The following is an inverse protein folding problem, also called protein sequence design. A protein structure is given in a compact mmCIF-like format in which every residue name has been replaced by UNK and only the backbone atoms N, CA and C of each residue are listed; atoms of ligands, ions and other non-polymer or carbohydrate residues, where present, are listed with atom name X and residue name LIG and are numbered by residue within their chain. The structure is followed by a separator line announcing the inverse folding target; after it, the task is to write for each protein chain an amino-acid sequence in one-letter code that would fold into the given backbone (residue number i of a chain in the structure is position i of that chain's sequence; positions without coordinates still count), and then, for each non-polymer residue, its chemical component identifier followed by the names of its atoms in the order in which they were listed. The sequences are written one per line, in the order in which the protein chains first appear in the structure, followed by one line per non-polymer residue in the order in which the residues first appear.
data_IF_684739964112
#
_entry.id   IF_684739964112
#
_cell.length_a   1.000
_cell.length_b   1.000
_cell.length_c   1.000
_cell.angle_alpha   90.00
_cell.angle_beta   90.00
_cell.angle_gamma   90.00
#
_symmetry.space_group_name_H-M   'P 1'
#
loop_
_entity.id
_entity.type
_entity.pdbx_description
1 polymer ?
#
# COMPACT_ATOMS: atom_id res chain seq x y z
N UNK A 1 -6.83 -12.54 15.31
CA UNK A 1 -6.83 -11.83 16.58
C UNK A 1 -7.60 -10.59 15.40
N UNK A 2 -9.18 -10.29 15.89
CA UNK A 2 -10.02 -9.87 14.21
C UNK A 2 -10.42 -8.72 15.46
N UNK A 3 -10.39 -7.20 14.78
CA UNK A 3 -10.75 -6.33 15.22
C UNK A 3 -11.79 -5.49 13.56
N UNK A 4 -12.42 -4.98 14.34
CA UNK A 4 -13.78 -4.23 13.49
C UNK A 4 -14.03 -2.87 13.95
N UNK A 5 -13.88 -2.02 12.65
CA UNK A 5 -14.46 -0.81 12.94
C UNK A 5 -13.93 -0.22 13.89
N UNK A 6 -12.39 -0.03 12.93
CA UNK A 6 -11.73 0.72 13.77
C UNK A 6 -11.45 2.03 12.42
N UNK A 7 -11.52 3.61 13.64
CA UNK A 7 -11.03 4.75 12.96
C UNK A 7 -10.41 5.67 13.74
N UNK A 8 -9.41 6.44 13.34
CA UNK A 8 -8.37 7.10 14.02
C UNK A 8 -8.24 8.45 13.16
N UNK A 9 -8.42 9.18 13.67
CA UNK A 9 -8.60 10.70 12.43
C UNK A 9 -7.23 11.39 13.34
N UNK A 10 -6.54 11.87 14.55
CA UNK A 10 -5.41 12.35 14.28
C UNK A 10 -4.26 11.72 15.42
N UNK A 11 -2.78 11.14 14.51
CA UNK A 11 -2.71 10.25 15.79
C UNK A 11 -1.25 10.47 14.73
N UNK A 12 0.43 10.58 16.12
CA UNK A 12 1.20 10.28 15.66
C UNK A 12 1.63 9.42 16.43
N UNK A 13 1.95 8.33 15.30
CA UNK A 13 3.17 6.93 16.23
C UNK A 13 4.45 6.87 15.34
N UNK A 14 5.30 6.62 16.13
CA UNK A 14 6.66 6.86 15.56
C UNK A 14 7.17 5.12 15.17
N UNK A 15 6.36 4.08 15.89
CA UNK A 15 6.70 2.77 15.47
C UNK A 15 5.63 1.85 15.92
N UNK A 16 5.12 1.34 15.28
CA UNK A 16 3.84 0.12 15.49
C UNK A 16 4.18 -1.01 14.33
N UNK A 17 4.38 -2.59 15.05
CA UNK A 17 4.58 -3.74 14.49
C UNK A 17 3.12 -4.85 14.79
N UNK A 18 1.95 -4.77 14.04
CA UNK A 18 1.44 -6.08 13.84
C UNK A 18 1.74 -7.33 13.20
N UNK A 19 1.26 -8.39 13.70
CA UNK A 19 1.53 -9.48 13.51
C UNK A 19 0.21 -10.58 13.76
N UNK A 20 -0.17 -11.15 12.82
CA UNK A 20 -1.54 -12.18 13.19
C UNK A 20 -2.52 -11.52 13.39
N UNK A 21 -3.42 -10.80 12.77
CA UNK A 21 -4.11 -9.99 12.91
C UNK A 21 -5.26 -9.71 11.89
N UNK A 22 -6.39 -10.10 11.70
CA UNK A 22 -7.48 -9.91 11.19
C UNK A 22 -8.56 -8.30 11.57
N UNK A 23 -8.42 -7.43 9.95
CA UNK A 23 -8.54 -6.41 10.44
C UNK A 23 -10.15 -5.77 9.80
N UNK A 24 -10.98 -5.55 10.23
CA UNK A 24 -12.65 -5.07 9.24
C UNK A 24 -12.64 -3.65 9.48
N UNK A 25 -12.73 -2.99 8.39
CA UNK A 25 -13.28 -2.06 8.12
C UNK A 25 -12.28 -0.52 8.82
N UNK A 26 -10.90 -0.34 8.98
CA UNK A 26 -9.93 0.37 9.12
C UNK A 26 -10.06 1.68 8.80
N UNK A 27 -9.83 2.49 9.17
CA UNK A 27 -10.38 4.28 8.71
C UNK A 27 -8.75 5.02 9.29
N UNK A 28 -8.07 5.51 8.82
CA UNK A 28 -6.92 6.18 9.25
C UNK A 28 -6.95 7.35 8.51
N UNK A 29 -6.96 8.55 9.14
CA UNK A 29 -6.77 10.44 8.69
C UNK A 29 -6.32 10.51 9.18
N UNK A 30 -5.21 11.51 8.82
CA UNK A 30 -3.86 12.89 9.41
C UNK A 30 -3.17 11.80 9.85
N UNK A 31 -2.91 10.81 9.97
CA UNK A 31 -1.40 10.39 10.75
C UNK A 31 -0.30 10.13 10.02
N UNK A 32 0.29 10.67 11.40
CA UNK A 32 2.23 10.53 10.93
C UNK A 32 2.74 9.47 11.42
N UNK A 33 2.56 8.34 10.61
CA UNK A 33 3.11 7.07 11.12
C UNK A 33 4.68 6.66 10.62
N UNK A 34 5.77 6.62 11.43
CA UNK A 34 7.01 5.97 11.32
C UNK A 34 7.15 4.86 11.41
N UNK A 35 7.30 4.15 10.62
CA UNK A 35 7.79 2.54 10.56
C UNK A 35 6.43 1.69 10.89
N UNK A 36 5.67 1.79 10.06
CA UNK A 36 4.71 0.41 10.53
C UNK A 36 5.28 -0.80 9.82
N UNK A 37 5.29 -1.69 10.22
CA UNK A 37 5.41 -3.01 9.59
C UNK A 37 3.93 -3.91 10.06
N UNK A 38 3.89 -4.47 9.29
CA UNK A 38 2.40 -5.01 9.17
C UNK A 38 2.98 -6.90 9.00
N UNK A 39 3.13 -7.83 9.44
CA UNK A 39 2.84 -9.46 9.01
C UNK A 39 1.70 -10.52 9.41
N UNK A 40 1.93 -11.34 8.21
CA UNK A 40 0.37 -12.15 8.02
C UNK A 40 -0.87 -11.15 8.71
N UNK A 41 -1.47 -10.85 7.76
CA UNK A 41 -3.00 -9.67 8.14
C UNK A 41 -3.47 -10.15 7.01
N UNK A 42 -5.13 -10.36 7.33
CA UNK A 42 -5.90 -10.65 6.50
C UNK A 42 -6.69 -8.85 6.81
N UNK A 43 -6.84 -8.04 5.78
CA UNK A 43 -7.33 -6.41 5.53
C UNK A 43 -8.73 -6.34 4.48
N UNK A 44 -9.42 -6.36 5.41
CA UNK A 44 -11.19 -6.15 4.69
C UNK A 44 -11.23 -4.62 4.68
N UNK A 45 -11.45 -4.01 3.54
CA UNK A 45 -11.58 -2.78 3.42
C UNK A 45 -10.38 -1.66 4.89
N UNK A 46 -9.20 -1.25 3.79
CA UNK A 46 -8.77 -0.03 4.40
C UNK A 46 -8.68 1.09 3.61
N UNK A 47 -8.68 2.49 4.38
CA UNK A 47 -8.97 3.64 3.95
C UNK A 47 -7.82 4.56 4.92
N UNK A 48 -7.03 5.06 3.93
CA UNK A 48 -5.67 5.89 4.10
C UNK A 48 -5.80 7.50 3.73
N UNK A 49 -5.79 8.75 4.58
CA UNK A 49 -5.91 9.28 4.04
C UNK A 49 -4.89 10.38 4.74
N UNK A 50 -3.80 11.49 4.13
CA UNK A 50 -2.55 12.63 3.83
C UNK A 50 -2.03 11.90 5.31
N UNK A 51 -0.84 12.33 4.55
CA UNK A 51 0.79 12.34 5.37
C UNK A 51 1.52 11.51 5.11
N UNK A 52 3.14 11.49 5.82
CA UNK A 52 3.69 11.01 5.45
C UNK A 52 3.97 9.41 5.95
N UNK A 53 4.47 8.29 5.02
CA UNK A 53 3.87 6.66 5.71
C UNK A 53 4.80 6.05 4.92
N UNK A 54 6.21 5.66 5.82
CA UNK A 54 7.04 4.45 6.03
C UNK A 54 6.62 2.82 6.44
N UNK A 55 6.36 1.97 5.58
CA UNK A 55 5.49 0.84 5.31
C UNK A 55 6.45 -0.05 5.02
N UNK A 56 6.35 -1.65 6.00
CA UNK A 56 6.99 -2.64 5.46
C UNK A 56 5.50 -3.82 5.57
N UNK A 57 5.64 -4.46 4.75
CA UNK A 57 3.84 -5.49 4.80
C UNK A 57 4.49 -6.72 3.67
N UNK A 58 4.37 -7.59 4.90
CA UNK A 58 4.79 -9.05 4.55
C UNK A 58 3.76 -10.54 4.85
N UNK A 59 3.48 -10.70 3.72
CA UNK A 59 2.33 -12.22 3.92
C UNK A 59 0.74 -11.39 4.17
N UNK A 60 0.29 -10.16 3.02
CA UNK A 60 -0.49 -9.64 3.59
C UNK A 60 -1.41 -10.19 2.32
N UNK A 61 -2.64 -10.17 2.78
CA UNK A 61 -4.60 -10.78 1.69
C UNK A 61 -5.04 -9.06 1.78
N UNK A 62 -5.26 -8.33 0.63
CA UNK A 62 -5.72 -7.05 1.03
C UNK A 62 -7.08 -7.15 0.06
N UNK A 63 -8.26 -6.97 0.19
CA UNK A 63 -9.07 -7.11 -0.40
C UNK A 63 -9.28 -5.96 -1.02
N UNK A 64 -9.51 -4.62 -0.64
CA UNK A 64 -9.68 -3.60 -0.71
C UNK A 64 -8.99 -2.61 -0.18
N UNK A 65 -8.70 -1.52 -0.96
CA UNK A 65 -7.44 -0.08 -0.12
C UNK A 65 -7.83 0.64 -0.81
N UNK A 66 -8.37 1.94 -0.57
CA UNK A 66 -8.27 3.18 -1.00
C UNK A 66 -7.29 4.21 -0.21
N UNK A 67 -6.40 4.78 -1.05
CA UNK A 67 -5.48 5.70 -0.73
C UNK A 67 -5.56 6.91 -1.57
N UNK A 68 -5.62 8.00 -0.61
CA UNK A 68 -6.18 9.63 -1.28
C UNK A 68 -4.57 10.37 -0.40
N UNK A 69 -4.16 11.19 -1.19
CA UNK A 69 -2.85 12.34 -1.12
C UNK A 69 -1.99 11.44 -0.02
N UNK A 70 -0.44 11.15 -0.28
CA UNK A 70 -0.10 10.33 0.30
C UNK A 70 1.35 10.46 -0.58
N UNK A 71 2.51 10.36 0.73
CA UNK A 71 3.76 10.84 0.69
C UNK A 71 4.52 9.73 0.97
N UNK A 72 4.56 8.46 0.26
CA UNK A 72 5.89 7.34 0.73
C UNK A 72 6.92 7.15 0.76
N UNK A 73 7.75 6.83 2.04
CA UNK A 73 8.92 6.98 1.88
C UNK A 73 9.60 5.67 2.31
N UNK A 74 10.01 4.69 1.77
CA UNK A 74 10.70 3.32 1.78
C UNK A 74 9.64 1.97 1.84
N UNK A 75 9.15 1.85 0.97
CA UNK A 75 7.55 1.12 0.98
C UNK A 75 8.15 0.21 0.59
N UNK A 76 7.74 -1.18 1.47
CA UNK A 76 8.69 -2.78 1.22
C UNK A 76 7.38 -3.42 0.88
N UNK A 77 7.00 -4.02 0.08
CA UNK A 77 5.99 -5.41 -0.20
C UNK A 77 6.36 -6.40 -0.42
N UNK A 78 6.23 -7.49 0.52
CA UNK A 78 6.88 -9.13 0.06
C UNK A 78 5.58 -10.00 -0.18
N UNK A 79 4.93 -11.18 -0.51
CA UNK A 79 4.16 -11.56 -0.69
C UNK A 79 2.56 -10.97 -0.51
N UNK A 80 2.00 -10.44 -1.06
CA UNK A 80 0.64 -9.63 -1.42
C UNK A 80 0.14 -10.16 -2.60
N UNK A 81 -1.18 -10.42 -1.69
CA UNK A 81 -2.42 -10.95 -2.87
C UNK A 81 -3.65 -9.21 -2.46
N UNK A 82 -3.47 -8.19 -3.52
CA UNK A 82 -4.23 -7.55 -4.02
C UNK A 82 -5.56 -7.46 -4.26
N UNK A 83 -7.01 -7.24 -3.98
CA UNK A 83 -8.04 -7.82 -5.11
C UNK A 83 -8.47 -6.06 -5.65
N UNK A 84 -8.62 -5.32 -5.24
CA UNK A 84 -9.07 -3.49 -5.38
C UNK A 84 -8.31 -2.57 -4.68
N UNK A 85 -7.28 -1.85 -5.60
CA UNK A 85 -6.62 -0.75 -4.95
C UNK A 85 -6.84 0.43 -5.95
N UNK A 86 -7.75 1.26 -4.79
CA UNK A 86 -7.84 2.40 -5.47
C UNK A 86 -6.83 4.06 -5.02
N UNK A 87 -5.96 4.22 -6.01
CA UNK A 87 -5.16 4.92 -5.37
C UNK A 87 -5.07 6.48 -6.11
N UNK A 88 -5.39 7.62 -5.45
CA UNK A 88 -5.42 9.21 -5.79
C UNK A 88 -4.03 10.14 -5.26
N UNK A 89 -3.18 10.31 -6.24
CA UNK A 89 -2.31 11.29 -5.83
C UNK A 89 -1.26 10.77 -4.92
N UNK A 90 -0.16 9.38 -5.26
CA UNK A 90 0.86 8.94 -4.63
C UNK A 90 1.91 9.93 -4.80
N UNK A 91 3.35 9.75 -3.68
CA UNK A 91 4.66 10.44 -4.32
C UNK A 91 5.49 9.55 -3.55
N UNK A 92 5.52 8.12 -4.25
CA UNK A 92 6.50 7.05 -3.54
C UNK A 92 8.08 7.63 -3.86
N UNK A 93 8.99 7.92 -3.08
CA UNK A 93 10.34 7.55 -3.05
C UNK A 93 10.82 6.73 -3.61
N UNK A 94 10.79 5.55 -2.94
CA UNK A 94 11.43 4.28 -2.94
C UNK A 94 10.49 3.01 -2.80
N UNK A 95 9.82 2.84 -3.51
CA UNK A 95 9.05 1.38 -3.45
C UNK A 95 9.67 0.12 -4.12
N UNK A 96 9.73 -0.86 -3.49
CA UNK A 96 10.49 -2.14 -3.63
C UNK A 96 8.79 -3.51 -3.38
N UNK A 97 8.82 -3.96 -4.66
CA UNK A 97 7.49 -5.37 -4.22
C UNK A 97 8.39 -6.33 -4.77
N UNK A 98 8.34 -7.13 -4.12
CA UNK A 98 8.88 -9.10 -4.22
C UNK A 98 7.41 -9.85 -4.38
N UNK A 99 7.01 -10.46 -5.20
CA UNK A 99 5.90 -11.50 -5.33
C UNK A 99 4.43 -11.05 -4.91
N UNK A 100 3.86 -10.03 -6.02
CA UNK A 100 2.62 -9.10 -6.11
C UNK A 100 1.46 -10.22 -6.94
N UNK A 101 0.40 -10.37 -6.67
CA UNK A 101 -0.71 -10.42 -7.15
C UNK A 101 -1.75 -9.58 -7.20
N UNK A 102 -2.20 -8.59 -8.00
CA UNK A 102 -2.65 -7.95 -8.35
C UNK A 102 -4.38 -7.61 -9.52
N UNK A 103 -5.08 -7.58 -9.06
CA UNK A 103 -6.17 -8.13 -9.46
C UNK A 103 -7.25 -6.88 -10.24
N UNK A 104 -7.12 -5.70 -9.67
CA UNK A 104 -8.29 -4.50 -9.91
C UNK A 104 -7.31 -3.14 -9.43
N UNK A 105 -6.41 -2.56 -10.56
CA UNK A 105 -5.77 -1.83 -10.21
C UNK A 105 -6.34 -0.31 -10.79
N UNK A 106 -6.91 1.09 -10.06
CA UNK A 106 -6.96 2.43 -10.58
C UNK A 106 -6.11 3.21 -10.12
N UNK A 107 -5.43 3.72 -10.70
CA UNK A 107 -4.49 5.10 -10.50
C UNK A 107 -4.86 6.14 -11.08
N UNK A 108 -5.05 7.30 -10.29
CA UNK A 108 -5.32 8.84 -11.72
C UNK A 108 -4.04 9.59 -11.69
N UNK A 109 -3.56 9.75 -10.54
CA UNK A 109 -1.43 10.81 -10.20
C UNK A 109 -0.66 9.69 -9.51
N UNK A 110 0.47 9.35 -10.48
CA UNK A 110 1.64 8.67 -9.11
C UNK A 110 2.93 9.86 -9.66
N UNK A 111 3.35 9.84 -9.21
CA UNK A 111 5.22 10.78 -9.29
C UNK A 111 5.88 9.91 -8.55
N UNK A 112 6.85 8.88 -9.16
CA UNK A 112 7.72 7.51 -9.17
C UNK A 112 8.83 7.93 -8.91
N UNK A 113 9.92 8.02 -7.75
CA UNK A 113 11.19 8.31 -7.56
C UNK A 113 12.30 6.72 -8.06
N UNK A 114 11.91 5.96 -7.48
CA UNK A 114 12.54 4.90 -7.40
C UNK A 114 11.90 3.61 -7.01
N UNK A 115 11.94 2.37 -8.29
CA UNK A 115 10.56 1.72 -8.55
C UNK A 115 11.39 0.29 -9.18
N UNK A 116 11.42 -0.76 -7.74
CA UNK A 116 11.64 -2.38 -8.22
C UNK A 116 10.85 -2.91 -7.64
N UNK A 117 9.94 -4.10 -9.07
CA UNK A 117 9.48 -5.01 -9.06
C UNK A 117 10.00 -6.21 -9.16
N UNK A 118 9.40 -7.27 -8.61
CA UNK A 118 10.27 -8.62 -8.60
C UNK A 118 9.01 -9.63 -8.47
N UNK A 119 8.31 -10.08 -9.64
CA UNK A 119 7.79 -11.19 -10.33
C UNK A 119 6.27 -10.45 -9.24
N UNK A 120 5.89 -9.72 -10.64
CA UNK A 120 4.30 -9.64 -10.13
C UNK A 120 3.48 -10.44 -11.30
N UNK A 121 2.06 -10.51 -11.31
CA UNK A 121 0.84 -10.67 -11.93
C UNK A 121 -0.01 -9.89 -11.97
N UNK A 122 -0.21 -9.28 -12.80
CA UNK A 122 -1.46 -8.62 -13.09
C UNK A 122 -2.60 -8.76 -13.79
N UNK A 123 -4.17 -8.86 -12.91
CA UNK A 123 -4.89 -8.93 -13.96
C UNK A 123 -5.70 -7.48 -14.11
N UNK A 124 -6.60 -7.23 -14.35
CA UNK A 124 -7.53 -5.89 -15.17
C UNK A 124 -6.93 -4.16 -14.63
N UNK A 125 -6.05 -3.56 -15.49
CA UNK A 125 -5.04 -3.04 -15.26
C UNK A 125 -6.11 -1.34 -15.74
N UNK A 126 -6.67 -0.55 -15.06
CA UNK A 126 -7.28 0.79 -15.90
C UNK A 126 -6.26 1.88 -15.11
N UNK A 127 -5.30 2.00 -15.73
CA UNK A 127 -4.63 3.51 -15.04
C UNK A 127 -4.77 4.32 -16.08
N UNK A 128 -4.64 5.91 -15.54
CA UNK A 128 -4.35 7.06 -16.13
C UNK A 128 -3.07 7.37 -15.55
N UNK A 129 -2.30 7.16 -15.97
CA UNK A 129 -0.89 7.92 -15.73
C UNK A 129 -0.40 9.24 -15.90
N UNK A 130 -0.19 10.00 -15.03
CA UNK A 130 0.65 11.25 -15.77
C UNK A 130 1.62 11.39 -14.89
N UNK A 131 3.07 9.84 -15.44
CA UNK A 131 3.92 9.90 -14.99
C UNK A 131 5.16 10.75 -15.29
N UNK A 132 5.92 10.36 -14.48
CA UNK A 132 7.45 10.66 -14.76
C UNK A 132 8.07 9.54 -13.92
N UNK A 133 8.73 8.77 -14.36
CA UNK A 133 9.55 7.29 -13.75
C UNK A 133 10.79 7.93 -14.05
N UNK A 134 12.12 7.95 -12.74
CA UNK A 134 12.77 8.54 -13.02
C UNK A 134 13.94 7.26 -13.19
N UNK A 135 13.71 6.20 -12.13
CA UNK A 135 14.47 5.06 -12.04
C UNK A 135 13.83 3.71 -11.89
N UNK A 136 13.57 2.66 -12.37
CA UNK A 136 12.69 1.81 -12.58
C UNK A 136 13.18 0.42 -13.08
N UNK A 137 12.89 -0.82 -12.13
CA UNK A 137 13.50 -2.08 -12.72
C UNK A 137 11.96 -2.99 -12.37
N UNK A 138 11.78 -3.97 -13.47
CA UNK A 138 10.54 -4.38 -13.37
C UNK A 138 10.66 -6.13 -14.32
N UNK A 139 10.76 -7.04 -13.32
CA UNK A 139 10.70 -8.27 -14.01
C UNK A 139 9.12 -8.84 -13.40
N UNK A 140 8.20 -8.54 -14.16
CA UNK A 140 6.82 -8.82 -14.16
C UNK A 140 6.44 -10.18 -15.53
N UNK A 141 6.28 -11.43 -15.03
CA UNK A 141 5.17 -12.48 -15.87
C UNK A 141 3.91 -12.24 -16.39
N UNK A 142 3.79 -11.94 -17.63
CA UNK A 142 2.47 -12.07 -18.16
C UNK A 142 1.65 -12.98 -17.76
#
# INVERSE_FOLDING_TARGET
MDLYNLGLEKMDMFSLRLEKMDLYNLGLEKMDLYNLGLEKMDLYNLGLEKRPLQLGLEKIDLYSLGMEKMDLYNLGLEKMDLYNLGLKKMDPYNLGMEKMDLYDLRMKKMDLYNLGLERCMTGDLHTFIHNSIKYAYLNCLS
#
